data_IF_238718587417
#
_entry.id   IF_238718587417
#
_cell.length_a   1.000
_cell.length_b   1.000
_cell.length_c   1.000
_cell.angle_alpha   90.00
_cell.angle_beta   90.00
_cell.angle_gamma   90.00
#
_symmetry.space_group_name_H-M   'P 1'
#
loop_
_entity.id
_entity.type
_entity.pdbx_description
1 polymer ?
#
# COMPACT_ATOMS: atom_id res chain seq x y z
N UNK A 1 -4.06 -38.00 -10.04
CA UNK A 1 -4.37 -37.09 -9.22
C UNK A 1 -5.05 -35.55 -9.35
N UNK A 2 -6.20 -35.51 -8.82
CA UNK A 2 -6.90 -34.61 -9.78
C UNK A 2 -6.75 -32.76 -8.92
N UNK A 3 -6.81 -31.92 -9.81
CA UNK A 3 -6.52 -30.42 -9.60
C UNK A 3 -6.94 -29.90 -8.22
N UNK A 4 -8.13 -30.87 -7.44
CA UNK A 4 -8.46 -30.11 -6.76
C UNK A 4 -7.30 -30.97 -5.28
N UNK A 5 -7.07 -31.85 -5.30
CA UNK A 5 -6.05 -31.98 -4.10
C UNK A 5 -4.78 -31.50 -3.89
N UNK A 6 -4.77 -31.01 -5.02
CA UNK A 6 -3.26 -29.81 -4.99
C UNK A 6 -3.33 -28.35 -3.93
N UNK A 7 -5.03 -28.57 -4.26
CA UNK A 7 -5.56 -26.91 -3.65
C UNK A 7 -6.28 -27.38 -2.70
N UNK A 8 -6.34 -28.22 -2.54
CA UNK A 8 -6.50 -28.80 -0.43
C UNK A 8 -5.59 -28.53 0.07
N UNK A 9 -4.65 -29.13 -0.57
CA UNK A 9 -3.26 -29.77 0.58
C UNK A 9 -2.70 -28.36 0.85
N UNK A 10 -2.82 -27.19 -0.35
CA UNK A 10 -2.34 -25.77 -0.43
C UNK A 10 -2.80 -24.81 1.13
N UNK A 11 -4.41 -25.27 0.25
CA UNK A 11 -5.30 -24.42 1.95
C UNK A 11 -5.17 -24.48 3.22
N UNK A 12 -4.59 -25.83 3.44
CA UNK A 12 -4.70 -26.69 4.48
C UNK A 12 -3.24 -26.16 4.89
N UNK A 13 -2.15 -26.17 4.19
CA UNK A 13 -0.70 -25.55 4.14
C UNK A 13 -0.81 -24.19 5.05
N UNK A 14 -1.60 -23.57 4.21
CA UNK A 14 -1.99 -21.93 4.49
C UNK A 14 -2.90 -21.80 5.67
N UNK A 15 -3.87 -22.20 5.67
CA UNK A 15 -4.00 -22.12 7.21
C UNK A 15 -3.58 -22.61 8.36
N UNK A 16 -2.71 -23.71 8.59
CA UNK A 16 -1.65 -23.94 9.22
C UNK A 16 -0.40 -22.76 9.69
N UNK A 17 -0.37 -22.22 8.50
CA UNK A 17 0.83 -21.48 8.47
C UNK A 17 -0.01 -19.90 8.92
N UNK A 18 -1.23 -19.56 9.02
CA UNK A 18 -1.71 -19.01 9.66
C UNK A 18 -1.56 -18.92 10.96
N UNK A 19 -1.95 -19.82 11.89
CA UNK A 19 -2.24 -20.63 13.20
C UNK A 19 -1.26 -20.18 13.70
N UNK A 20 0.14 -20.68 13.02
CA UNK A 20 1.34 -20.22 13.40
C UNK A 20 2.18 -18.71 13.37
N UNK A 21 1.47 -18.01 12.47
CA UNK A 21 1.66 -16.42 12.20
C UNK A 21 1.13 -15.40 13.62
N UNK A 22 0.05 -15.85 13.73
CA UNK A 22 -0.66 -15.43 15.11
C UNK A 22 0.55 -15.71 16.03
N UNK A 23 0.94 -16.90 16.46
CA UNK A 23 1.78 -17.31 17.35
C UNK A 23 2.89 -16.25 17.28
N UNK A 24 3.65 -15.65 16.02
CA UNK A 24 4.68 -15.17 15.66
C UNK A 24 4.55 -13.87 15.85
N UNK A 25 4.45 -13.23 16.87
CA UNK A 25 4.55 -11.45 17.38
C UNK A 25 5.50 -10.72 15.94
N UNK A 26 5.34 -10.97 14.86
CA UNK A 26 6.62 -10.20 13.96
C UNK A 26 5.36 -8.72 13.89
N UNK A 27 5.53 -7.49 14.58
CA UNK A 27 4.31 -6.62 14.55
C UNK A 27 4.34 -5.68 13.38
N UNK A 28 4.80 -5.75 12.42
CA UNK A 28 4.66 -5.23 10.95
C UNK A 28 3.38 -5.61 10.31
N UNK A 29 3.28 -6.95 9.77
CA UNK A 29 2.51 -7.24 9.16
C UNK A 29 1.13 -7.68 9.64
N UNK A 30 0.00 -7.61 9.30
CA UNK A 30 -1.54 -8.11 9.52
C UNK A 30 -1.84 -9.61 8.99
N UNK A 31 -1.88 -10.42 9.54
CA UNK A 31 -2.88 -11.54 9.55
C UNK A 31 -3.00 -12.21 8.05
N UNK A 32 -4.14 -10.97 7.97
CA UNK A 32 -4.64 -10.90 6.61
C UNK A 32 -3.66 -10.33 5.06
N UNK A 33 -2.60 -9.56 5.35
CA UNK A 33 -1.72 -9.24 4.36
C UNK A 33 -0.56 -10.79 4.20
N UNK A 34 -0.49 -11.38 5.29
CA UNK A 34 0.42 -11.92 5.02
C UNK A 34 -0.39 -13.41 4.46
N UNK A 35 -1.39 -13.72 4.55
CA UNK A 35 -2.48 -14.69 3.96
C UNK A 35 -2.03 -14.38 2.35
N UNK A 36 -2.56 -13.33 1.61
CA UNK A 36 -2.21 -12.36 -0.05
C UNK A 36 -1.20 -12.82 -0.29
N UNK A 37 0.05 -12.81 0.50
CA UNK A 37 1.32 -12.82 0.01
C UNK A 37 1.38 -14.13 0.10
N UNK A 38 1.17 -15.22 1.06
CA UNK A 38 1.31 -16.76 0.62
C UNK A 38 0.59 -17.19 -0.38
N UNK A 39 -0.57 -16.71 -0.42
CA UNK A 39 -1.20 -17.09 -1.75
C UNK A 39 -0.87 -16.74 -3.55
N UNK A 40 0.00 -15.84 -3.43
CA UNK A 40 0.57 -14.86 -4.64
C UNK A 40 1.85 -15.59 -4.72
N UNK A 41 2.57 -16.69 -3.39
CA UNK A 41 3.71 -16.60 -3.37
C UNK A 41 3.44 -18.55 -4.13
N UNK A 42 2.23 -18.86 -3.88
CA UNK A 42 1.88 -20.01 -4.21
C UNK A 42 1.53 -20.28 -5.50
N UNK A 43 0.62 -18.90 -5.81
CA UNK A 43 -0.33 -19.33 -7.33
C UNK A 43 0.24 -18.72 -8.27
N UNK A 44 0.94 -17.34 -7.83
CA UNK A 44 1.48 -16.73 -8.85
C UNK A 44 0.66 -15.44 -9.11
N UNK A 45 -0.72 -15.55 -8.78
CA UNK A 45 -1.88 -14.73 -8.77
C UNK A 45 -2.10 -14.04 -7.35
N UNK A 46 -3.11 -12.96 -7.65
CA UNK A 46 -3.10 -11.69 -6.37
C UNK A 46 -4.61 -11.10 -7.22
N UNK A 47 -5.60 -11.28 -5.71
CA UNK A 47 -6.93 -10.79 -6.50
C UNK A 47 -6.61 -9.45 -5.80
N UNK A 48 -6.69 -8.37 -6.81
CA UNK A 48 -6.93 -7.29 -5.67
C UNK A 48 -8.28 -6.35 -6.23
N UNK A 49 -9.22 -7.00 -5.85
CA UNK A 49 -10.25 -6.18 -5.69
C UNK A 49 -11.00 -5.76 -4.54
N UNK A 50 -11.42 -4.99 -4.26
CA UNK A 50 -12.31 -4.05 -3.31
C UNK A 50 -12.53 -4.95 -1.92
N UNK A 51 -13.13 -6.28 -1.85
CA UNK A 51 -13.56 -6.97 -1.04
C UNK A 51 -12.14 -7.78 -0.56
N UNK A 52 -11.43 -8.11 -0.98
CA UNK A 52 -10.47 -8.47 -0.13
C UNK A 52 -9.10 -7.25 0.13
N UNK A 53 -8.77 -6.06 -0.45
CA UNK A 53 -7.88 -5.33 -0.16
C UNK A 53 -8.20 -3.94 -0.27
N UNK A 54 -9.35 -3.41 -0.05
CA UNK A 54 -10.04 -2.15 -0.16
C UNK A 54 -8.91 -0.85 0.79
N UNK A 55 -8.14 -1.34 2.11
CA UNK A 55 -7.53 -0.32 2.46
C UNK A 55 -6.54 -0.85 2.76
N UNK A 56 -6.21 -1.72 1.94
CA UNK A 56 -4.77 -2.60 2.74
C UNK A 56 -3.69 -2.63 1.75
N UNK A 57 -3.80 -1.94 0.60
CA UNK A 57 -3.08 -1.67 -0.80
C UNK A 57 -1.71 -1.42 -0.38
N UNK A 58 -1.25 -0.13 0.85
CA UNK A 58 -0.43 0.06 1.60
C UNK A 58 0.30 -0.85 2.05
N UNK A 59 0.13 -1.40 2.92
CA UNK A 59 0.79 -2.34 3.97
C UNK A 59 0.94 -3.21 2.76
N UNK A 60 0.39 -3.89 1.99
CA UNK A 60 0.31 -4.87 0.96
C UNK A 60 1.83 -5.02 0.40
N UNK A 61 2.13 -3.68 0.14
CA UNK A 61 3.20 -3.15 -0.69
C UNK A 61 4.20 -3.17 -0.20
N UNK A 62 4.34 -2.43 1.37
CA UNK A 62 5.51 -2.87 2.31
C UNK A 62 5.65 -3.76 2.51
N UNK A 63 4.79 -4.97 2.91
CA UNK A 63 5.38 -6.36 2.99
C UNK A 63 6.01 -7.47 1.84
N UNK A 64 4.87 -6.80 0.63
CA UNK A 64 5.75 -7.41 -0.38
C UNK A 64 7.09 -6.74 -0.56
N UNK A 65 7.52 -5.21 -0.27
CA UNK A 65 9.01 -5.28 -0.80
C UNK A 65 9.71 -5.51 0.61
N UNK A 66 9.40 -5.72 1.72
CA UNK A 66 10.43 -6.46 2.74
C UNK A 66 10.65 -7.76 2.55
N UNK A 67 9.34 -8.37 1.82
CA UNK A 67 9.53 -10.19 1.28
C UNK A 67 10.23 -10.01 -0.10
N UNK A 68 11.03 -9.17 -0.93
CA UNK A 68 11.49 -8.79 -2.24
C UNK A 68 10.85 -9.32 -2.90
N UNK A 69 9.84 -9.25 -3.14
CA UNK A 69 8.59 -9.63 -3.94
C UNK A 69 8.58 -8.43 -5.19
N UNK A 70 9.22 -8.73 -5.99
CA UNK A 70 9.46 -7.15 -6.75
C UNK A 70 8.69 -7.09 -7.81
N UNK A 71 8.16 -7.92 -8.29
CA UNK A 71 6.84 -8.10 -9.67
C UNK A 71 5.81 -7.86 -9.06
N UNK A 72 5.91 -8.03 -7.58
CA UNK A 72 4.21 -8.08 -6.65
C UNK A 72 4.40 -6.23 -6.99
N UNK A 73 6.04 -6.00 -5.96
CA UNK A 73 6.02 -4.60 -6.03
C UNK A 73 4.92 -3.79 -7.04
N UNK A 74 5.99 -4.30 -8.37
CA UNK A 74 5.55 -3.48 -9.31
C UNK A 74 4.21 -3.14 -9.40
N UNK A 75 3.47 -4.37 -9.61
CA UNK A 75 2.10 -4.53 -9.96
C UNK A 75 1.28 -3.57 -9.21
N UNK A 76 1.50 -3.82 -7.42
CA UNK A 76 0.67 -2.67 -6.91
C UNK A 76 1.26 -1.22 -6.98
N UNK A 77 2.32 -1.18 -7.30
CA UNK A 77 2.43 0.54 -7.86
C UNK A 77 1.58 1.00 -8.98
N UNK A 78 1.53 0.07 -9.96
CA UNK A 78 0.82 0.44 -11.29
C UNK A 78 -0.91 0.49 -10.39
N UNK A 79 -1.30 -0.49 -9.97
CA UNK A 79 -2.71 -0.59 -9.49
C UNK A 79 -3.43 0.39 -8.77
N UNK A 80 -2.37 1.30 -8.16
CA UNK A 80 -2.33 2.15 -7.04
C UNK A 80 -2.76 3.26 -8.06
N UNK A 81 -1.98 3.50 -9.26
CA UNK A 81 -2.13 4.46 -10.09
C UNK A 81 -3.09 4.29 -10.92
N UNK A 82 -3.63 3.34 -10.97
CA UNK A 82 -4.60 2.69 -12.10
C UNK A 82 -5.90 3.34 -11.44
N UNK A 83 -5.97 3.05 -9.80
CA UNK A 83 -6.63 3.71 -8.99
C UNK A 83 -6.96 4.91 -9.20
N UNK A 84 -6.16 5.51 -8.97
CA UNK A 84 -6.24 7.03 -8.93
C UNK A 84 -6.42 7.72 -10.24
N UNK A 85 -6.59 7.01 -11.41
CA UNK A 85 -7.49 7.46 -12.88
C UNK A 85 -8.71 7.28 -12.63
N UNK A 86 -8.88 5.97 -12.51
CA UNK A 86 -9.99 5.71 -12.54
C UNK A 86 -11.15 6.03 -11.34
N UNK A 87 -10.75 6.02 -10.55
CA UNK A 87 -11.88 6.97 -8.97
C UNK A 87 -10.71 7.43 -7.83
N UNK A 88 -11.06 9.09 -8.09
CA UNK A 88 -10.23 9.62 -7.13
C UNK A 88 -10.48 9.74 -5.77
N UNK A 89 -11.82 9.13 -5.26
CA UNK A 89 -12.10 8.49 -4.28
C UNK A 89 -11.25 7.65 -3.45
N UNK A 90 -10.75 6.67 -3.62
CA UNK A 90 -9.41 6.22 -3.34
C UNK A 90 -7.77 6.82 -3.00
N UNK A 91 -7.92 7.87 -3.54
CA UNK A 91 -6.48 8.68 -3.30
C UNK A 91 -7.36 9.79 -2.12
N UNK A 92 -8.41 10.21 -2.43
CA UNK A 92 -9.21 10.74 -1.46
C UNK A 92 -8.69 10.48 0.01
N UNK A 93 -9.31 9.19 0.42
CA UNK A 93 -9.23 8.48 1.45
C UNK A 93 -7.82 7.71 2.32
N UNK A 94 -6.94 7.37 1.18
CA UNK A 94 -5.60 6.89 1.57
C UNK A 94 -4.63 7.76 1.24
N UNK A 95 -4.54 8.93 0.53
CA UNK A 95 -3.34 9.83 -0.01
C UNK A 95 -2.46 10.22 1.03
N UNK A 96 -2.98 10.76 2.44
CA UNK A 96 -1.95 10.86 3.42
C UNK A 96 -1.10 10.15 3.97
N UNK A 97 -1.68 8.95 3.92
CA UNK A 97 -1.15 7.24 4.26
C UNK A 97 -0.04 7.61 3.29
N UNK A 98 -0.73 6.72 1.95
CA UNK A 98 0.28 6.70 0.98
C UNK A 98 1.29 7.84 0.91
N UNK A 99 1.11 9.22 1.04
CA UNK A 99 2.34 10.34 0.76
C UNK A 99 3.58 9.71 2.14
N UNK A 100 2.95 9.69 3.40
CA UNK A 100 3.60 9.04 3.96
C UNK A 100 4.99 8.14 4.06
N UNK A 101 3.92 7.45 3.74
CA UNK A 101 4.94 5.47 3.25
C UNK A 101 5.83 5.93 2.30
N UNK A 102 5.49 6.50 1.12
CA UNK A 102 6.24 6.48 0.42
C UNK A 102 7.33 7.68 0.32
N UNK A 103 7.38 8.80 0.97
CA UNK A 103 8.43 9.30 2.01
C UNK A 103 9.14 8.53 2.97
N UNK A 104 9.15 7.50 3.87
CA UNK A 104 9.51 7.05 4.51
C UNK A 104 10.50 6.03 3.73
N UNK A 105 9.54 5.48 2.68
CA UNK A 105 10.56 4.77 1.88
C UNK A 105 11.09 5.21 0.65
N UNK A 106 11.64 6.06 0.26
CA UNK A 106 12.47 7.05 -0.53
C UNK A 106 13.36 6.25 -1.17
N UNK A 107 13.47 6.15 -2.63
CA UNK A 107 13.95 5.42 -3.53
C UNK A 107 13.76 3.83 -3.80
N UNK A 108 12.12 3.46 -2.66
CA UNK A 108 11.84 2.41 -2.98
C UNK A 108 10.89 2.03 -4.18
N UNK A 109 9.60 2.93 -4.16
CA UNK A 109 8.50 2.93 -4.83
C UNK A 109 8.49 4.33 -5.87
N UNK A 110 9.41 4.10 -6.98
CA UNK A 110 9.56 4.79 -7.75
C UNK A 110 8.13 5.54 -8.82
N UNK A 111 7.17 5.02 -9.33
CA UNK A 111 6.30 4.93 -9.40
C UNK A 111 5.14 5.56 -9.15
N UNK A 112 5.05 5.58 -7.37
CA UNK A 112 4.33 6.32 -6.29
C UNK A 112 4.94 7.52 -5.94
N UNK A 113 6.46 7.69 -5.90
CA UNK A 113 7.01 8.80 -6.02
C UNK A 113 6.61 9.66 -6.90
N UNK A 114 6.67 9.50 -8.10
CA UNK A 114 6.58 10.19 -9.38
C UNK A 114 4.74 10.80 -9.75
N UNK A 115 3.91 9.91 -8.70
CA UNK A 115 2.56 9.86 -8.82
C UNK A 115 2.39 10.83 -7.65
N UNK A 116 3.39 10.97 -6.29
CA UNK A 116 2.72 11.97 -5.32
C UNK A 116 3.48 13.45 -5.83
N UNK A 117 4.41 13.31 -6.15
CA UNK A 117 5.36 14.35 -7.08
C UNK A 117 4.05 15.30 -8.10
N UNK A 118 3.84 14.74 -8.45
CA UNK A 118 2.31 14.97 -9.35
C UNK A 118 1.52 15.34 -9.10
N UNK A 119 1.00 14.63 -7.71
CA UNK A 119 -0.03 15.35 -7.21
C UNK A 119 -0.07 16.26 -6.26
N UNK A 120 1.39 16.51 -5.64
CA UNK A 120 1.38 17.73 -4.66
C UNK A 120 1.70 19.00 -5.74
N UNK A 121 1.88 18.93 -7.04
CA UNK A 121 2.12 19.82 -7.65
C UNK A 121 0.71 20.63 -8.11
N UNK A 122 -0.01 19.72 -8.96
CA UNK A 122 -1.37 20.16 -9.49
C UNK A 122 -2.51 19.88 -8.62
N UNK A 123 -2.43 19.33 -7.33
CA UNK A 123 -3.87 19.28 -6.67
C UNK A 123 -3.25 19.08 -4.79
N UNK A 124 -2.38 19.79 -4.33
CA UNK A 124 -2.16 19.69 -3.23
C UNK A 124 -3.01 20.03 -2.15
N UNK A 125 -4.64 19.98 -2.44
CA UNK A 125 -5.83 20.45 -1.37
C UNK A 125 -6.54 18.75 -1.17
N UNK A 126 -6.09 17.97 -2.57
CA UNK A 126 -6.61 16.85 -2.24
C UNK A 126 -5.96 16.10 -0.81
N UNK A 127 -5.19 16.60 -0.88
CA UNK A 127 -4.18 15.71 0.75
C UNK A 127 -4.85 16.57 2.38
N UNK A 128 -4.25 18.16 1.86
CA UNK A 128 -4.63 19.00 2.91
C UNK A 128 -6.35 19.22 3.56
N UNK A 129 -6.90 18.70 2.44
CA UNK A 129 -8.26 18.54 3.00
C UNK A 129 -8.58 17.63 3.53
N UNK A 130 -7.74 16.40 3.75
CA UNK A 130 -8.29 14.93 4.01
C UNK A 130 -8.24 15.33 5.74
N UNK A 131 -9.29 14.61 6.21
CA UNK A 131 -9.17 14.38 8.14
C UNK A 131 -7.85 13.84 8.57
N UNK A 132 -6.88 12.73 7.83
CA UNK A 132 -5.82 12.21 8.26
C UNK A 132 -5.02 13.30 8.30
N UNK A 133 -4.95 14.38 7.47
CA UNK A 133 -3.91 15.45 7.84
C UNK A 133 -3.76 16.39 9.08
N UNK A 134 -4.71 16.26 9.77
CA UNK A 134 -4.73 17.26 10.86
C UNK A 134 -4.70 16.14 11.68
N UNK A 135 -4.59 14.56 12.02
CA UNK A 135 -4.06 13.68 12.70
C UNK A 135 -2.74 13.11 12.12
N UNK A 136 -1.76 14.58 11.64
CA UNK A 136 -0.46 13.99 11.46
C UNK A 136 0.48 14.39 12.86
N UNK A 137 1.83 13.42 12.72
CA UNK A 137 2.79 13.89 14.02
C UNK A 137 3.65 15.00 13.45
N UNK A 138 4.13 15.66 14.21
CA UNK A 138 5.31 16.88 13.84
C UNK A 138 6.10 16.40 12.23
N UNK A 139 6.28 15.15 12.84
CA UNK A 139 8.09 14.77 11.67
C UNK A 139 7.10 14.35 9.96
N UNK A 140 6.48 13.82 9.99
CA UNK A 140 4.88 13.92 9.19
C UNK A 140 4.89 14.87 8.52
N UNK A 141 3.79 15.91 9.34
CA UNK A 141 3.66 17.63 8.89
C UNK A 141 4.64 17.61 8.24
N UNK A 142 6.50 17.86 8.82
CA UNK A 142 7.18 18.53 8.74
C UNK A 142 7.79 17.60 6.90
N UNK A 143 7.85 16.41 6.79
CA UNK A 143 8.10 15.93 5.96
C UNK A 143 7.10 16.40 4.53
N UNK A 144 5.95 16.96 4.84
CA UNK A 144 4.78 17.32 3.76
C UNK A 144 5.46 18.42 3.48
N UNK A 145 5.40 19.75 4.40
CA UNK A 145 5.51 21.01 4.75
C UNK A 145 7.18 21.27 3.59
N UNK A 146 8.26 20.24 3.82
CA UNK A 146 9.53 21.29 3.50
C UNK A 146 10.11 20.58 2.03
N UNK A 147 8.67 20.28 1.01
CA UNK A 147 9.07 20.03 0.26
C UNK A 147 9.23 21.02 -0.72
N UNK A 148 9.91 21.15 -1.54
CA UNK A 148 10.11 22.84 -2.70
C UNK A 148 8.81 23.22 -3.89
N UNK A 149 7.85 21.80 -3.81
CA UNK A 149 7.50 21.97 -5.28
C UNK A 149 6.05 21.55 -4.50
N UNK A 150 5.52 22.47 -3.18
CA UNK A 150 4.34 22.68 -2.65
C UNK A 150 3.49 24.08 -3.65
N UNK A 151 3.08 23.10 -4.43
CA UNK A 151 2.07 24.75 -4.96
C UNK A 151 1.17 25.15 -4.16
N UNK A 152 1.05 25.58 -3.16
CA UNK A 152 0.62 26.55 -1.84
C UNK A 152 0.75 27.82 -1.96
N UNK A 153 -0.60 28.51 -2.26
CA UNK A 153 -0.10 30.48 -2.21
C UNK A 153 0.28 30.40 -0.29
N UNK A 154 1.62 30.91 -0.41
CA UNK A 154 1.75 31.65 0.68
C UNK A 154 0.04 32.46 1.28
N UNK A 155 0.13 32.40 2.53
CA UNK A 155 -1.21 33.71 3.19
C UNK A 155 0.03 34.41 3.92
N UNK A 156 0.01 35.61 3.40
CA UNK A 156 0.80 36.47 4.09
C UNK A 156 -0.25 38.12 4.96
#
# INVERSE_FOLDING_TARGET
MSCQTLSDTLLRDISNLYDKADDYNKPNVSGIIFRIILKYIYTGTIALDATNVENNFIELLIAADEMNLYELVEHLQQHIIDLNHSNNDWIKQNGIKLFITIFRHKGVFSKLEELCNKIMSQEPKLLIGSNEFWGLDDDALLSIIQRDNLNMKEIY
#
